data_IF_898846722523
#
_entry.id   IF_898846722523
#
_cell.length_a   1.000
_cell.length_b   1.000
_cell.length_c   1.000
_cell.angle_alpha   90.00
_cell.angle_beta   90.00
_cell.angle_gamma   90.00
#
_symmetry.space_group_name_H-M   'P 1'
#
loop_
_entity.id
_entity.type
_entity.pdbx_description
1 polymer ?
#
# COMPACT_ATOMS: atom_id res chain seq x y z
N UNK A 1 30.16 30.31 -5.92
CA UNK A 1 28.64 29.15 -6.26
C UNK A 1 29.69 27.85 -6.02
N UNK A 2 29.07 26.90 -5.59
CA UNK A 2 29.57 25.98 -5.00
C UNK A 2 28.94 24.42 -6.29
N UNK A 3 30.17 23.89 -6.79
CA UNK A 3 28.63 22.63 -7.69
C UNK A 3 29.04 21.60 -7.14
N UNK A 4 27.86 21.11 -7.23
CA UNK A 4 27.82 19.00 -6.53
C UNK A 4 27.80 18.80 -8.18
N UNK A 5 28.23 17.91 -8.75
CA UNK A 5 27.77 17.06 -10.49
C UNK A 5 28.26 15.46 -10.15
N UNK A 6 28.40 14.85 -10.63
CA UNK A 6 28.47 13.31 -10.58
C UNK A 6 30.07 13.14 -10.95
N UNK A 7 30.69 13.99 -10.86
CA UNK A 7 32.12 14.06 -10.63
C UNK A 7 32.64 14.92 -9.40
N UNK A 8 31.88 15.14 -8.63
CA UNK A 8 32.25 15.70 -7.20
C UNK A 8 33.59 14.45 -6.52
N UNK A 9 34.37 15.07 -6.13
CA UNK A 9 35.23 14.33 -4.90
C UNK A 9 34.80 13.86 -4.16
N UNK A 10 34.91 12.70 -2.82
CA UNK A 10 34.29 12.02 -1.94
C UNK A 10 32.76 11.82 -1.86
N UNK A 11 31.65 12.31 -3.22
CA UNK A 11 30.50 11.58 -3.20
C UNK A 11 30.58 10.08 -3.33
N UNK A 12 30.26 9.16 -2.36
CA UNK A 12 29.60 7.97 -2.73
C UNK A 12 28.96 7.87 -3.34
N UNK A 13 28.78 6.68 -4.78
CA UNK A 13 27.83 6.82 -5.87
C UNK A 13 26.62 5.77 -5.64
N UNK A 14 25.76 5.78 -5.39
CA UNK A 14 24.92 4.47 -5.33
C UNK A 14 23.98 4.75 -6.46
N UNK A 15 24.14 3.82 -7.66
CA UNK A 15 22.92 3.67 -8.42
C UNK A 15 23.05 5.12 -8.95
N UNK A 16 21.72 5.64 -9.35
CA UNK A 16 21.31 6.66 -9.48
C UNK A 16 21.54 7.97 -8.49
N UNK A 17 22.08 7.99 -7.29
CA UNK A 17 21.86 8.77 -6.19
C UNK A 17 23.51 8.99 -5.67
N UNK A 18 23.84 10.63 -5.56
CA UNK A 18 25.82 10.17 -5.09
C UNK A 18 24.84 10.92 -3.27
N UNK A 19 25.91 10.05 -2.86
CA UNK A 19 25.66 10.17 -1.04
C UNK A 19 27.16 11.07 -0.51
N UNK A 20 26.17 12.23 0.25
CA UNK A 20 27.83 12.90 1.21
C UNK A 20 27.84 12.92 2.20
N UNK A 21 28.53 13.04 3.04
CA UNK A 21 28.50 12.65 4.71
C UNK A 21 27.53 14.14 5.13
N UNK A 22 28.84 15.36 4.73
CA UNK A 22 27.82 16.28 5.79
C UNK A 22 28.48 17.59 4.16
N UNK A 23 27.84 18.67 4.46
CA UNK A 23 27.95 19.74 3.42
C UNK A 23 28.34 20.72 4.87
N UNK A 24 29.23 22.23 4.65
CA UNK A 24 29.33 23.02 5.12
C UNK A 24 29.91 24.07 4.45
N UNK A 25 29.12 24.96 3.68
CA UNK A 25 29.85 26.25 2.79
C UNK A 25 29.11 27.35 3.11
N UNK A 26 30.06 28.11 2.68
CA UNK A 26 29.75 29.57 3.19
C UNK A 26 29.13 30.43 1.53
N UNK A 27 29.08 29.67 0.67
CA UNK A 27 28.86 30.30 -0.60
C UNK A 27 27.27 29.01 -0.95
N UNK A 28 26.86 30.07 -2.21
CA UNK A 28 25.74 29.17 -3.19
C UNK A 28 25.97 27.50 -3.87
N UNK A 29 25.19 27.21 -3.11
CA UNK A 29 25.35 25.58 -4.02
C UNK A 29 24.34 25.10 -4.92
N UNK A 30 24.94 24.32 -5.41
CA UNK A 30 24.15 23.64 -6.72
C UNK A 30 24.26 22.10 -6.83
N UNK A 31 23.57 22.01 -7.12
CA UNK A 31 23.31 20.29 -7.01
C UNK A 31 22.95 20.17 -8.30
N UNK A 32 23.61 19.60 -9.07
CA UNK A 32 23.08 19.16 -10.35
C UNK A 32 22.65 18.23 -11.09
N UNK A 33 22.68 17.16 -10.08
CA UNK A 33 22.11 15.42 -9.74
C UNK A 33 21.21 15.31 -8.58
N UNK A 34 20.73 13.98 -8.58
CA UNK A 34 20.21 13.90 -6.69
C UNK A 34 20.96 13.54 -6.30
N UNK A 35 20.72 14.32 -5.17
CA UNK A 35 21.87 13.50 -3.79
C UNK A 35 21.21 13.41 -2.62
N UNK A 36 21.65 12.95 -1.71
CA UNK A 36 21.38 12.08 -0.40
C UNK A 36 22.70 12.64 0.35
N UNK A 37 22.16 13.35 1.31
CA UNK A 37 23.25 14.00 2.64
C UNK A 37 22.86 13.34 3.77
N UNK A 38 23.94 12.19 4.02
CA UNK A 38 23.69 11.52 5.26
C UNK A 38 23.58 12.10 6.43
N UNK A 39 24.08 12.99 6.47
CA UNK A 39 24.38 14.12 7.53
C UNK A 39 23.98 15.84 7.44
N UNK A 40 24.20 16.75 8.41
CA UNK A 40 23.98 18.20 8.03
C UNK A 40 24.15 18.54 6.79
N UNK A 41 23.38 19.57 6.26
CA UNK A 41 23.67 20.48 5.03
C UNK A 41 23.78 21.96 5.61
N UNK A 42 24.55 22.71 6.11
CA UNK A 42 25.11 24.21 5.93
C UNK A 42 25.05 24.92 4.97
N UNK A 43 24.56 25.78 4.23
CA UNK A 43 24.79 26.69 3.55
C UNK A 43 24.29 28.58 3.78
N UNK A 44 25.33 29.27 4.10
CA UNK A 44 25.35 30.58 4.53
C UNK A 44 24.43 31.61 3.81
N UNK A 45 23.79 30.67 2.57
CA UNK A 45 23.43 31.41 1.17
C UNK A 45 22.21 30.47 0.56
N UNK A 46 22.16 30.37 -0.74
CA UNK A 46 21.32 29.91 -1.48
C UNK A 46 21.77 28.40 -2.08
N UNK A 47 20.42 27.50 -1.70
CA UNK A 47 20.70 25.94 -2.09
C UNK A 47 19.93 25.85 -3.19
N UNK A 48 20.40 25.26 -4.11
CA UNK A 48 19.78 25.34 -5.66
C UNK A 48 19.81 23.66 -6.06
N UNK A 49 18.87 22.67 -6.20
CA UNK A 49 18.53 21.43 -6.77
C UNK A 49 18.09 21.18 -7.75
N UNK A 50 18.78 20.93 -8.91
CA UNK A 50 18.18 20.38 -9.98
C UNK A 50 16.95 19.08 -9.87
N UNK A 51 16.73 18.71 -9.26
CA UNK A 51 16.24 17.36 -8.87
C UNK A 51 16.58 16.84 -7.17
N UNK A 52 16.16 16.00 -6.81
CA UNK A 52 15.97 15.38 -5.51
C UNK A 52 16.70 15.77 -4.91
N UNK A 53 16.41 16.16 -3.71
CA UNK A 53 17.45 16.16 -2.63
C UNK A 53 17.04 15.54 -1.31
N UNK A 54 17.82 14.78 -0.44
CA UNK A 54 17.50 13.90 0.35
C UNK A 54 18.61 14.58 1.57
N UNK A 55 18.09 14.94 2.57
CA UNK A 55 18.79 15.24 3.62
C UNK A 55 18.60 14.19 5.02
N UNK A 56 19.19 13.89 5.65
CA UNK A 56 18.97 12.63 6.87
C UNK A 56 19.63 13.70 8.34
N UNK A 57 19.70 14.98 8.04
CA UNK A 57 20.28 15.41 9.23
C UNK A 57 18.89 17.15 8.76
N UNK A 58 20.14 17.79 9.84
CA UNK A 58 19.55 19.50 9.90
C UNK A 58 19.75 20.15 8.33
N UNK A 59 18.92 20.81 8.15
CA UNK A 59 19.31 21.48 6.72
C UNK A 59 19.09 23.53 7.34
N UNK A 60 20.33 23.80 7.13
CA UNK A 60 20.28 25.48 7.24
C UNK A 60 21.17 26.51 5.84
N UNK A 61 19.76 27.25 5.52
CA UNK A 61 20.48 27.83 4.41
C UNK A 61 19.37 29.59 4.65
N UNK A 62 19.67 30.48 3.68
CA UNK A 62 19.39 31.80 3.41
C UNK A 62 18.21 31.47 2.79
N UNK A 63 17.99 30.72 1.62
CA UNK A 63 17.17 30.18 0.77
C UNK A 63 17.21 28.78 0.14
N UNK A 64 16.54 28.06 -0.29
CA UNK A 64 16.10 26.70 -1.05
C UNK A 64 15.62 26.77 -2.14
N UNK A 65 15.91 26.40 -3.64
CA UNK A 65 15.26 25.96 -4.43
C UNK A 65 15.61 24.99 -5.39
N UNK A 66 14.61 23.83 -4.90
CA UNK A 66 14.86 22.15 -5.71
C UNK A 66 13.62 22.01 -6.81
N UNK A 67 14.02 21.86 -7.85
CA UNK A 67 13.04 21.34 -9.10
C UNK A 67 12.10 19.86 -9.13
N UNK A 68 13.16 18.69 -8.02
CA UNK A 68 12.23 17.80 -7.51
C UNK A 68 12.02 18.03 -6.46
N UNK A 69 11.50 16.88 -5.41
CA UNK A 69 11.22 16.28 -4.43
C UNK A 69 12.50 16.84 -3.25
N UNK A 70 11.88 17.16 -1.93
CA UNK A 70 12.87 18.06 -0.75
C UNK A 70 12.58 16.95 0.06
N UNK A 71 13.50 15.98 0.95
CA UNK A 71 13.04 15.46 2.12
C UNK A 71 14.74 15.68 2.85
N UNK A 72 14.21 16.11 4.29
CA UNK A 72 14.80 17.05 5.44
C UNK A 72 14.52 16.04 6.62
N UNK A 73 15.05 14.85 7.28
CA UNK A 73 14.96 14.02 8.33
C UNK A 73 15.18 14.83 9.75
N UNK A 74 15.72 16.20 9.83
CA UNK A 74 15.99 16.44 11.00
C UNK A 74 15.24 18.39 10.67
N UNK A 75 15.71 19.62 11.53
CA UNK A 75 15.49 21.16 11.38
C UNK A 75 15.52 21.48 9.84
N UNK A 76 15.27 21.93 9.51
CA UNK A 76 15.05 22.77 8.21
C UNK A 76 14.48 24.32 8.80
N UNK A 77 16.17 24.87 9.00
CA UNK A 77 15.85 26.46 8.66
C UNK A 77 16.30 27.31 8.12
N UNK A 78 15.45 28.06 7.10
CA UNK A 78 15.66 28.42 6.06
C UNK A 78 15.22 30.32 6.54
N UNK A 79 16.21 31.19 6.38
CA UNK A 79 15.91 32.39 7.02
C UNK A 79 14.68 32.92 6.05
N UNK A 80 15.10 32.72 4.77
CA UNK A 80 14.04 33.19 3.55
C UNK A 80 13.30 32.28 3.31
N UNK A 81 13.35 31.91 1.85
CA UNK A 81 12.62 31.03 1.18
C UNK A 81 12.91 29.73 0.55
N UNK A 82 11.74 28.49 1.70
CA UNK A 82 12.02 27.20 0.83
C UNK A 82 10.92 26.95 -0.40
N UNK A 83 11.44 26.92 -1.84
CA UNK A 83 11.16 26.56 -2.45
C UNK A 83 11.08 25.36 -3.20
N UNK A 84 9.79 24.20 -3.50
CA UNK A 84 10.11 23.41 -4.17
C UNK A 84 8.67 22.45 -4.99
N UNK A 85 9.32 21.85 -6.14
CA UNK A 85 8.11 21.84 -6.89
C UNK A 85 7.41 20.67 -7.24
N UNK A 86 8.69 19.73 -6.31
CA UNK A 86 7.64 18.46 -5.94
C UNK A 86 6.97 18.51 -4.57
N UNK A 87 7.30 17.38 -4.51
CA UNK A 87 6.91 17.05 -2.43
C UNK A 87 7.87 17.83 -1.91
N UNK A 88 7.17 18.16 -0.62
CA UNK A 88 8.41 18.10 0.89
C UNK A 88 8.18 17.22 1.81
N UNK A 89 9.17 16.58 2.46
CA UNK A 89 9.05 15.86 3.70
C UNK A 89 10.21 16.47 4.43
N UNK A 90 9.60 17.04 5.60
CA UNK A 90 9.98 17.45 6.64
C UNK A 90 9.67 17.82 7.81
N UNK A 91 10.96 16.85 8.84
CA UNK A 91 10.88 16.59 10.19
C UNK A 91 9.89 17.80 10.73
N UNK A 92 10.85 19.13 11.09
CA UNK A 92 10.62 20.43 11.43
C UNK A 92 10.79 21.06 10.64
N UNK A 93 10.10 22.49 9.89
CA UNK A 93 10.38 23.50 8.97
C UNK A 93 10.19 24.32 9.57
N UNK A 94 11.30 25.89 9.34
CA UNK A 94 11.26 26.98 10.04
C UNK A 94 11.97 27.73 8.82
N UNK A 95 10.62 28.16 7.97
CA UNK A 95 11.49 29.18 7.35
C UNK A 95 10.41 30.67 7.00
N UNK A 96 10.62 31.69 6.47
CA UNK A 96 9.72 32.92 6.53
C UNK A 96 8.30 32.81 5.37
N UNK A 97 9.19 31.79 4.37
CA UNK A 97 8.11 31.59 3.04
C UNK A 97 8.58 30.44 2.87
N UNK A 98 7.67 29.58 2.48
CA UNK A 98 7.38 28.20 2.28
C UNK A 98 6.37 27.71 1.14
N UNK A 99 6.96 27.38 -0.48
CA UNK A 99 6.05 27.02 -1.47
C UNK A 99 6.75 25.97 -2.28
N UNK A 100 5.83 25.39 -2.25
CA UNK A 100 5.55 23.74 -2.93
C UNK A 100 4.06 23.59 -3.81
N UNK A 101 4.86 23.21 -4.96
CA UNK A 101 3.94 23.14 -5.93
C UNK A 101 2.80 21.56 -6.08
N UNK A 102 3.45 20.79 -4.62
CA UNK A 102 2.70 19.54 -4.41
C UNK A 102 2.49 19.55 -3.05
N UNK A 103 2.30 18.46 -2.87
CA UNK A 103 1.99 18.30 -0.87
C UNK A 103 3.28 18.81 -0.16
N UNK A 104 3.04 19.34 0.71
CA UNK A 104 3.93 19.55 2.02
C UNK A 104 3.19 18.34 3.11
N UNK A 105 4.13 17.53 3.86
CA UNK A 105 4.19 16.34 4.50
C UNK A 105 5.35 16.83 5.93
N UNK A 106 4.72 17.28 6.91
CA UNK A 106 5.78 17.06 7.98
C UNK A 106 5.10 16.84 9.56
N UNK A 107 6.41 16.96 10.40
CA UNK A 107 5.54 17.19 12.04
C UNK A 107 5.38 18.01 12.59
N UNK A 108 6.29 19.44 12.11
CA UNK A 108 5.76 20.96 12.72
C UNK A 108 6.39 21.66 11.56
N UNK A 109 5.74 22.84 11.06
CA UNK A 109 5.93 24.11 10.18
C UNK A 109 5.79 25.44 11.56
N UNK A 110 6.65 26.19 11.15
CA UNK A 110 6.56 27.47 11.59
C UNK A 110 7.24 28.28 10.11
N UNK A 111 6.33 29.46 9.66
CA UNK A 111 6.73 30.13 8.90
C UNK A 111 5.67 31.31 9.02
N UNK A 112 5.95 32.35 8.32
CA UNK A 112 4.98 33.47 7.86
C UNK A 112 4.02 33.52 6.58
N UNK A 113 4.29 32.37 5.89
CA UNK A 113 3.59 32.17 4.71
C UNK A 113 4.10 30.60 3.78
N UNK A 114 2.93 30.03 3.79
CA UNK A 114 2.75 28.49 2.93
C UNK A 114 1.74 28.68 1.83
N UNK A 115 2.33 28.29 0.67
CA UNK A 115 1.23 28.09 -0.15
C UNK A 115 1.79 26.48 -1.27
N UNK A 116 0.77 25.85 -0.91
CA UNK A 116 1.15 24.58 -1.38
C UNK A 116 0.08 24.40 -2.56
N UNK A 117 0.09 23.92 -3.30
CA UNK A 117 -1.09 23.11 -4.77
C UNK A 117 -1.67 22.05 -3.87
N UNK A 118 -0.69 21.25 -3.31
CA UNK A 118 -1.58 20.21 -2.96
C UNK A 118 -1.95 19.89 -1.24
N UNK A 119 -1.87 18.99 -0.84
CA UNK A 119 -2.35 18.68 0.78
C UNK A 119 -0.86 19.55 1.78
N UNK A 120 -1.23 20.29 2.82
CA UNK A 120 -0.39 20.75 4.05
C UNK A 120 -0.68 19.31 4.99
N UNK A 121 0.24 18.53 5.21
CA UNK A 121 -0.18 17.29 6.51
C UNK A 121 0.74 17.63 7.47
N UNK A 122 0.52 17.88 8.77
CA UNK A 122 1.13 18.34 9.78
C UNK A 122 1.20 17.40 10.70
N UNK A 123 1.92 16.52 11.48
CA UNK A 123 1.86 15.66 12.44
C UNK A 123 1.80 16.47 13.52
N UNK A 124 1.77 17.25 14.05
CA UNK A 124 1.73 18.06 15.61
C UNK A 124 1.00 19.65 15.02
N UNK A 125 2.27 20.47 14.90
CA UNK A 125 2.07 22.03 14.85
C UNK A 125 2.15 22.66 13.48
N UNK A 126 1.15 23.56 13.54
CA UNK A 126 1.11 24.46 12.27
C UNK A 126 1.17 25.86 13.07
N UNK A 127 2.19 26.75 12.75
CA UNK A 127 2.44 28.15 12.99
C UNK A 127 2.43 28.56 12.37
N UNK A 128 1.88 29.73 11.70
CA UNK A 128 0.98 30.67 10.85
C UNK A 128 1.12 32.04 11.53
N UNK A 129 2.13 33.16 10.71
CA UNK A 129 2.17 34.14 10.87
C UNK A 129 1.12 35.59 10.08
N UNK A 130 0.97 34.98 9.12
CA UNK A 130 0.61 35.91 7.86
C UNK A 130 -0.26 34.62 7.17
N UNK A 131 0.15 34.09 6.05
CA UNK A 131 -1.20 32.79 5.38
C UNK A 131 -0.40 31.29 5.29
N UNK A 132 -1.20 30.67 5.57
CA UNK A 132 -1.19 29.27 5.03
C UNK A 132 -2.19 29.03 3.71
N UNK A 133 -1.80 29.19 2.48
CA UNK A 133 -2.76 28.93 1.11
C UNK A 133 -2.67 27.31 0.93
N UNK A 134 -3.75 26.81 0.40
CA UNK A 134 -3.63 25.55 -0.40
C UNK A 134 -5.19 25.28 -1.05
N UNK A 135 -4.73 24.96 -2.46
CA UNK A 135 -6.04 24.61 -3.06
C UNK A 135 -7.08 23.41 -3.00
N UNK A 136 -5.81 22.93 -1.44
CA UNK A 136 -6.48 21.28 -1.02
C UNK A 136 -6.95 21.46 0.13
N UNK A 137 -6.59 20.50 1.26
CA UNK A 137 -6.62 20.05 2.58
C UNK A 137 -5.27 20.55 3.38
N UNK A 138 -5.98 21.12 4.17
CA UNK A 138 -4.81 21.06 5.90
C UNK A 138 -5.32 20.55 6.29
N UNK A 139 -4.30 18.99 6.93
CA UNK A 139 -4.51 18.07 8.33
C UNK A 139 -3.37 18.71 9.29
N UNK A 140 -3.52 19.08 10.59
CA UNK A 140 -2.50 19.00 11.91
C UNK A 140 -3.15 18.57 12.44
N UNK A 141 -2.05 17.42 13.30
CA UNK A 141 -2.60 16.17 14.18
C UNK A 141 -2.80 16.94 15.41
N UNK A 142 -2.47 18.01 15.48
CA UNK A 142 -2.52 18.86 17.08
C UNK A 142 -3.52 20.38 16.91
N UNK A 143 -3.19 21.27 16.64
CA UNK A 143 -3.28 22.43 16.50
C UNK A 143 -2.79 23.70 15.19
N UNK A 144 -3.33 24.40 14.56
CA UNK A 144 -2.83 25.33 14.07
C UNK A 144 -2.95 26.73 14.66
N UNK A 145 -2.03 27.26 15.19
CA UNK A 145 -1.74 28.79 15.18
C UNK A 145 -1.20 30.31 15.49
N UNK A 146 -1.08 30.75 15.64
CA UNK A 146 -0.95 32.31 15.60
C UNK A 146 -1.32 33.46 14.86
N UNK A 147 -0.84 34.46 13.86
CA UNK A 147 -1.92 36.01 13.97
C UNK A 147 -2.46 35.43 12.17
N UNK A 148 -1.57 34.55 11.36
CA UNK A 148 -1.95 34.04 10.36
C UNK A 148 -3.68 33.94 9.95
N UNK A 149 -3.69 33.54 8.97
CA UNK A 149 -5.00 33.30 8.10
C UNK A 149 -5.08 31.75 7.64
N UNK A 150 -5.90 31.06 7.63
CA UNK A 150 -5.59 29.61 6.35
C UNK A 150 -6.39 29.83 5.90
N UNK A 151 -6.30 29.38 4.00
CA UNK A 151 -6.83 29.49 3.10
C UNK A 151 -6.73 28.03 2.77
N UNK A 152 -8.11 27.10 2.62
CA UNK A 152 -7.84 25.80 2.34
C UNK A 152 -9.27 25.44 2.06
N UNK A 153 -9.96 24.28 0.98
CA UNK A 153 -10.80 23.61 0.91
C UNK A 153 -11.69 22.89 2.29
N UNK A 154 -10.88 22.27 3.15
CA UNK A 154 -11.17 22.02 4.38
C UNK A 154 -9.98 21.98 4.98
N UNK A 155 -9.88 21.96 6.72
CA UNK A 155 -9.20 22.09 7.43
C UNK A 155 -9.62 20.99 8.73
N UNK A 156 -8.77 20.51 9.05
CA UNK A 156 -9.16 18.67 10.30
C UNK A 156 -7.52 18.98 11.08
N UNK A 157 -7.81 19.15 12.30
CA UNK A 157 -7.08 19.82 13.22
C UNK A 157 -7.53 18.68 14.43
N UNK A 158 -6.88 17.89 15.63
CA UNK A 158 -7.16 17.09 16.27
C UNK A 158 -7.90 18.24 17.69
N UNK A 159 -7.20 19.31 18.23
CA UNK A 159 -7.52 20.47 18.41
C UNK A 159 -8.26 21.40 18.03
N UNK A 160 -8.48 22.63 18.91
CA UNK A 160 -8.94 23.85 18.63
C UNK A 160 -8.13 24.55 17.87
N UNK A 161 -8.67 25.32 16.93
CA UNK A 161 -7.77 26.67 16.07
C UNK A 161 -7.02 27.18 17.39
N UNK A 162 -6.42 27.50 17.36
CA UNK A 162 -5.33 28.89 18.07
C UNK A 162 -4.60 29.87 17.78
N UNK A 163 -5.91 30.57 16.74
CA UNK A 163 -5.44 32.10 15.78
C UNK A 163 -5.95 32.81 16.16
N UNK A 164 -5.27 33.94 16.35
CA UNK A 164 -5.65 35.31 16.79
C UNK A 164 -7.16 36.06 16.56
N UNK A 165 -7.51 35.67 15.02
CA UNK A 165 -9.04 35.36 14.73
C UNK A 165 -9.65 34.77 14.79
N UNK A 166 -9.75 33.89 15.15
CA UNK A 166 -10.11 32.50 15.14
C UNK A 166 -10.92 31.89 14.56
N UNK A 167 -12.21 31.46 14.17
CA UNK A 167 -13.08 30.65 13.06
C UNK A 167 -12.82 31.99 11.88
N UNK A 168 -12.76 33.60 12.28
CA UNK A 168 -12.44 34.29 11.29
C UNK A 168 -11.36 34.60 10.77
N UNK A 169 -10.35 33.72 10.59
CA UNK A 169 -8.50 33.47 10.65
C UNK A 169 -8.76 32.42 9.39
N UNK A 170 -10.08 31.88 9.06
CA UNK A 170 -10.46 30.96 8.08
C UNK A 170 -10.77 31.75 6.73
N UNK A 171 -10.19 31.69 6.17
CA UNK A 171 -10.61 32.55 4.83
C UNK A 171 -10.83 31.56 3.33
N UNK A 172 -12.24 30.90 3.29
CA UNK A 172 -12.52 30.19 2.28
C UNK A 172 -12.60 30.88 0.50
N UNK A 173 -11.51 29.80 -0.23
CA UNK A 173 -12.08 29.78 -1.60
C UNK A 173 -12.48 28.70 -1.65
N UNK A 174 -13.83 28.40 -2.02
CA UNK A 174 -14.61 27.09 -1.95
C UNK A 174 -14.87 27.41 -0.62
N UNK A 175 -16.30 27.85 -0.04
CA UNK A 175 -17.10 27.03 0.68
C UNK A 175 -17.86 25.43 0.20
N UNK A 176 -17.17 24.45 0.69
CA UNK A 176 -18.14 22.94 0.82
C UNK A 176 -19.22 23.67 1.93
N UNK A 177 -19.83 24.45 1.25
CA UNK A 177 -21.95 24.04 0.95
C UNK A 177 -21.42 22.59 1.25
N UNK A 178 -21.58 21.75 2.03
CA UNK A 178 -22.19 20.39 1.50
C UNK A 178 -22.72 20.48 0.58
N UNK A 179 -22.56 20.24 -0.80
CA UNK A 179 -22.98 19.55 -1.88
C UNK A 179 -24.19 18.29 -1.01
N UNK A 180 -25.10 18.83 -0.79
CA UNK A 180 -26.27 17.69 0.25
C UNK A 180 -25.36 16.52 -0.31
N UNK A 181 -24.18 15.78 0.56
CA UNK A 181 -24.37 14.34 0.16
C UNK A 181 -24.03 14.05 -1.49
N UNK A 182 -24.56 15.12 -2.02
CA UNK A 182 -24.74 14.98 -4.07
C UNK A 182 -26.54 14.45 -3.14
N UNK A 183 -27.57 15.25 -3.80
CA UNK A 183 -28.81 14.96 -3.91
C UNK A 183 -28.84 13.84 -4.52
N UNK A 184 -27.61 13.09 -5.61
CA UNK A 184 -27.12 12.34 -6.29
C UNK A 184 -27.42 10.70 -5.70
N UNK A 185 -27.12 11.06 -4.06
CA UNK A 185 -27.12 9.48 -3.88
C UNK A 185 -28.26 8.90 -3.56
N UNK A 186 -29.46 9.65 -3.82
CA UNK A 186 -30.81 9.19 -4.11
C UNK A 186 -31.21 8.89 -5.19
N UNK A 187 -30.14 9.84 -6.49
CA UNK A 187 -30.76 9.15 -7.60
C UNK A 187 -29.56 8.46 -8.29
N UNK A 188 -28.52 8.27 -7.56
CA UNK A 188 -27.56 7.13 -7.76
C UNK A 188 -28.04 5.58 -7.44
N UNK A 189 -28.91 5.39 -6.29
CA UNK A 189 -28.93 4.56 -5.81
C UNK A 189 -30.51 4.23 -6.80
N UNK A 190 -31.66 4.79 -6.73
CA UNK A 190 -32.15 4.95 -7.98
C UNK A 190 -31.72 4.23 -9.44
N UNK A 191 -30.78 4.97 -10.04
CA UNK A 191 -30.13 4.81 -10.86
C UNK A 191 -29.94 3.20 -11.12
N UNK A 192 -28.63 2.90 -10.07
CA UNK A 192 -28.68 1.18 -9.87
C UNK A 192 -29.20 0.40 -9.65
N UNK A 193 -30.51 0.53 -8.75
CA UNK A 193 -31.35 -0.20 -8.60
C UNK A 193 -32.33 -0.77 -10.24
N UNK A 194 -31.95 0.31 -11.18
CA UNK A 194 -32.28 -0.37 -13.02
C UNK A 194 -31.70 -1.09 -13.23
N UNK A 195 -29.85 -1.30 -12.76
CA UNK A 195 -29.34 -2.28 -13.55
C UNK A 195 -29.04 -3.42 -12.17
N UNK A 196 -29.20 -3.76 -11.30
CA UNK A 196 -29.18 -4.99 -10.24
C UNK A 196 -30.11 -5.79 -10.85
N UNK A 197 -31.47 -6.08 -11.20
CA UNK A 197 -32.09 -6.87 -10.97
C UNK A 197 -31.44 -7.54 -12.53
N UNK A 198 -30.10 -7.26 -13.68
CA UNK A 198 -30.19 -7.62 -14.48
C UNK A 198 -28.33 -8.13 -13.91
N UNK A 199 -28.40 -7.70 -13.71
CA UNK A 199 -27.01 -7.16 -12.65
C UNK A 199 -25.88 -6.59 -14.31
N UNK A 200 -26.42 -5.44 -14.54
CA UNK A 200 -26.08 -4.63 -15.68
C UNK A 200 -24.54 -4.25 -15.12
N UNK A 201 -23.56 -4.21 -14.46
CA UNK A 201 -22.81 -3.34 -13.81
C UNK A 201 -22.11 -2.44 -14.68
N UNK A 202 -21.95 -2.96 -16.24
CA UNK A 202 -20.95 -2.33 -17.18
C UNK A 202 -22.15 -1.26 -17.49
N UNK A 203 -23.16 -1.16 -17.79
CA UNK A 203 -24.04 -0.26 -18.25
C UNK A 203 -24.32 0.84 -17.24
N UNK A 204 -24.16 0.29 -16.19
CA UNK A 204 -24.26 1.52 -14.92
C UNK A 204 -22.37 2.17 -14.91
N UNK A 205 -21.51 1.44 -14.71
CA UNK A 205 -20.71 2.57 -14.84
C UNK A 205 -20.49 2.69 -16.06
N UNK A 206 -21.00 2.39 -17.03
CA UNK A 206 -20.82 3.50 -18.35
C UNK A 206 -21.56 4.75 -17.96
N UNK A 207 -22.73 4.54 -17.42
CA UNK A 207 -23.84 6.10 -16.80
C UNK A 207 -23.02 7.01 -15.82
N UNK A 208 -21.64 6.56 -14.96
CA UNK A 208 -21.06 7.19 -13.89
C UNK A 208 -20.07 7.82 -14.10
N UNK A 209 -19.30 7.34 -15.94
CA UNK A 209 -17.98 7.47 -16.19
C UNK A 209 -18.61 8.71 -17.15
N UNK A 210 -20.04 8.91 -17.43
CA UNK A 210 -20.16 10.60 -18.17
C UNK A 210 -20.37 11.68 -17.32
N UNK A 211 -19.88 11.59 -15.91
CA UNK A 211 -20.02 12.57 -15.09
C UNK A 211 -17.89 13.26 -14.85
N UNK A 212 -17.75 14.54 -15.44
CA UNK A 212 -16.68 15.22 -15.65
C UNK A 212 -15.94 15.09 -14.78
N UNK A 213 -15.48 13.96 -13.84
CA UNK A 213 -14.34 13.80 -13.12
C UNK A 213 -13.85 12.85 -13.22
N UNK A 214 -12.28 13.32 -13.85
CA UNK A 214 -10.88 12.43 -14.00
C UNK A 214 -10.36 11.46 -13.29
N UNK A 215 -10.58 11.46 -11.67
CA UNK A 215 -10.41 10.79 -10.94
C UNK A 215 -11.07 9.44 -10.58
N UNK A 216 -12.83 9.83 -10.69
CA UNK A 216 -13.89 9.11 -10.55
C UNK A 216 -13.67 7.88 -11.56
N UNK A 217 -13.66 8.56 -12.98
CA UNK A 217 -13.04 8.15 -14.05
C UNK A 217 -12.43 6.83 -14.12
N UNK A 218 -11.30 7.17 -13.80
CA UNK A 218 -10.00 6.27 -13.48
C UNK A 218 -10.12 5.09 -12.32
N UNK A 219 -11.23 5.46 -11.54
CA UNK A 219 -11.29 4.64 -10.52
C UNK A 219 -12.81 3.59 -10.77
N UNK A 220 -13.74 3.92 -11.68
CA UNK A 220 -14.76 3.12 -12.54
C UNK A 220 -14.43 2.73 -13.20
N UNK A 221 -13.31 2.88 -14.22
CA UNK A 221 -12.33 2.06 -15.24
C UNK A 221 -11.92 0.85 -14.22
N UNK A 222 -11.42 1.01 -13.78
CA UNK A 222 -10.72 -0.05 -12.82
C UNK A 222 -11.83 -0.84 -12.08
N UNK A 223 -12.97 -0.64 -11.87
CA UNK A 223 -14.51 -1.52 -11.31
C UNK A 223 -14.69 -2.17 -12.46
N UNK A 224 -14.96 -1.60 -13.94
CA UNK A 224 -15.45 -2.33 -14.92
C UNK A 224 -14.32 -3.57 -14.86
N UNK A 225 -12.95 -3.46 -14.88
CA UNK A 225 -11.74 -4.35 -15.35
C UNK A 225 -12.03 -5.41 -14.60
N UNK A 226 -12.20 -5.05 -13.04
CA UNK A 226 -12.17 -5.83 -12.14
C UNK A 226 -13.56 -6.84 -12.27
N UNK A 227 -14.67 -6.51 -12.07
CA UNK A 227 -15.69 -6.85 -12.58
C UNK A 227 -15.83 -8.07 -13.62
N UNK A 228 -15.04 -7.35 -14.61
CA UNK A 228 -15.21 -8.58 -15.84
C UNK A 228 -14.17 -9.17 -15.51
N UNK A 229 -13.51 -9.38 -15.25
CA UNK A 229 -12.38 -10.61 -14.42
C UNK A 229 -12.87 -11.66 -14.06
N UNK A 230 -13.71 -11.07 -12.96
CA UNK A 230 -14.73 -11.61 -11.71
C UNK A 230 -15.64 -12.77 -12.52
N UNK A 231 -16.85 -12.02 -13.57
CA UNK A 231 -17.84 -12.51 -14.03
C UNK A 231 -17.00 -13.67 -15.47
N UNK A 232 -15.72 -13.24 -15.55
CA UNK A 232 -15.29 -13.97 -17.04
C UNK A 232 -15.05 -15.61 -16.29
N UNK A 233 -14.13 -15.97 -14.85
CA UNK A 233 -14.00 -16.38 -14.31
C UNK A 233 -14.95 -17.26 -12.96
N UNK A 234 -15.98 -16.57 -13.00
CA UNK A 234 -17.61 -16.74 -12.04
C UNK A 234 -17.96 -18.36 -12.56
N UNK A 235 -18.05 -19.29 -11.77
CA UNK A 235 -17.50 -19.87 -10.72
C UNK A 235 -16.55 -21.10 -10.80
N UNK A 236 -16.02 -21.12 -11.64
CA UNK A 236 -15.31 -22.11 -11.90
C UNK A 236 -13.85 -22.01 -12.10
N UNK A 237 -13.80 -21.02 -12.27
CA UNK A 237 -12.05 -20.41 -12.53
C UNK A 237 -11.32 -19.64 -11.53
N UNK A 238 -11.96 -19.18 -10.18
CA UNK A 238 -12.18 -18.10 -9.19
C UNK A 238 -10.73 -18.85 -8.42
N UNK A 239 -10.13 -20.10 -8.34
CA UNK A 239 -9.17 -21.07 -7.94
C UNK A 239 -7.88 -20.65 -8.73
N UNK A 240 -8.38 -20.05 -9.81
CA UNK A 240 -7.00 -19.51 -10.67
C UNK A 240 -6.60 -18.24 -10.29
N UNK A 241 -7.66 -17.76 -9.42
CA UNK A 241 -7.23 -15.96 -9.64
C UNK A 241 -5.92 -16.13 -7.87
N UNK A 242 -4.62 -15.50 -8.41
CA UNK A 242 -3.83 -15.43 -7.63
C UNK A 242 -3.18 -13.98 -7.64
N UNK A 243 -3.57 -13.09 -8.13
CA UNK A 243 -3.70 -11.52 -7.73
C UNK A 243 -4.42 -11.19 -6.85
N UNK A 244 -3.83 -10.34 -5.35
CA UNK A 244 -4.41 -9.39 -4.47
C UNK A 244 -4.75 -8.97 -4.75
N UNK A 245 -4.62 -7.95 -5.76
CA UNK A 245 -4.81 -6.38 -6.35
C UNK A 245 -6.48 -6.75 -6.67
N UNK A 246 -6.80 -8.13 -7.18
CA UNK A 246 -8.52 -7.87 -7.65
C UNK A 246 -9.00 -8.26 -6.73
N UNK A 247 -8.95 -9.07 -5.68
CA UNK A 247 -9.61 -9.07 -3.96
C UNK A 247 -9.90 -7.62 -3.59
N UNK A 248 -8.72 -6.78 -3.41
CA UNK A 248 -8.39 -5.81 -2.78
C UNK A 248 -9.83 -4.45 -3.03
N UNK A 249 -9.64 -4.62 -4.77
CA UNK A 249 -10.66 -3.74 -5.31
C UNK A 249 -11.81 -4.74 -5.23
N UNK A 250 -12.41 -5.81 -5.02
CA UNK A 250 -13.42 -6.12 -5.39
C UNK A 250 -14.02 -5.82 -3.69
N UNK A 251 -13.47 -5.98 -2.54
CA UNK A 251 -13.63 -5.77 -1.45
C UNK A 251 -14.17 -3.88 -1.56
N UNK A 252 -13.41 -3.21 -2.11
CA UNK A 252 -13.80 -1.90 -2.54
C UNK A 252 -15.00 -1.51 -3.06
N UNK A 253 -15.44 -2.18 -4.29
CA UNK A 253 -16.76 -2.33 -4.82
C UNK A 253 -17.49 -2.39 -4.30
N UNK A 254 -17.67 -3.88 -3.54
CA UNK A 254 -18.48 -4.23 -2.59
C UNK A 254 -19.33 -3.49 -1.62
N UNK A 255 -18.21 -2.66 -1.08
CA UNK A 255 -18.92 -2.09 -0.38
C UNK A 255 -18.49 -0.62 -0.71
N UNK A 256 -18.75 0.20 -1.63
CA UNK A 256 -18.86 1.36 -1.77
C UNK A 256 -20.41 1.46 -2.47
N UNK A 257 -20.90 2.91 -2.33
CA UNK A 257 -22.32 3.52 -2.23
C UNK A 257 -22.69 3.11 -3.24
N UNK A 258 -21.97 2.85 -4.60
CA UNK A 258 -22.63 2.42 -5.90
C UNK A 258 -22.93 1.34 -6.16
N UNK A 259 -22.51 -0.02 -5.11
CA UNK A 259 -22.98 -1.17 -5.66
C UNK A 259 -23.10 -2.62 -3.97
N UNK A 260 -23.10 -1.37 -2.67
CA UNK A 260 -24.03 -2.03 -1.33
C UNK A 260 -25.23 -2.59 -1.92
N UNK A 261 -26.16 -2.43 -2.79
CA UNK A 261 -27.55 -3.28 -2.75
C UNK A 261 -27.09 -4.38 -3.90
N UNK A 262 -26.17 -4.53 -4.05
CA UNK A 262 -25.85 -5.40 -5.57
C UNK A 262 -25.60 -7.21 -5.16
N UNK A 263 -26.97 -7.93 -5.16
CA UNK A 263 -26.36 -9.27 -4.38
C UNK A 263 -25.39 -10.33 -4.82
N UNK A 264 -25.21 -9.84 -6.37
CA UNK A 264 -24.05 -10.71 -7.16
C UNK A 264 -22.90 -10.34 -7.57
N UNK A 265 -22.21 -9.11 -7.02
CA UNK A 265 -21.23 -8.76 -6.39
C UNK A 265 -20.73 -8.98 -5.05
N UNK A 266 -21.83 -9.00 -4.20
CA UNK A 266 -21.56 -9.40 -3.17
C UNK A 266 -21.07 -11.35 -2.99
N UNK A 267 -21.91 -11.54 -3.61
CA UNK A 267 -21.85 -13.16 -4.10
C UNK A 267 -19.92 -12.96 -4.11
N UNK A 268 -19.80 -12.80 -5.66
CA UNK A 268 -18.66 -12.69 -6.24
C UNK A 268 -17.40 -12.68 -5.03
N UNK A 269 -17.70 -11.87 -4.31
CA UNK A 269 -16.97 -10.71 -3.29
C UNK A 269 -16.65 -12.25 -2.29
N UNK A 270 -17.50 -12.48 -1.70
CA UNK A 270 -17.25 -13.75 -0.73
C UNK A 270 -17.06 -15.02 -1.58
N UNK A 271 -16.99 -15.28 -2.51
CA UNK A 271 -16.39 -16.42 -2.97
C UNK A 271 -14.98 -16.05 -3.41
N UNK A 272 -14.37 -14.60 -4.11
CA UNK A 272 -13.22 -14.89 -4.29
C UNK A 272 -12.19 -14.69 -2.88
N UNK A 273 -12.97 -14.04 -1.42
CA UNK A 273 -12.52 -14.09 -0.39
C UNK A 273 -11.92 -15.17 0.18
N UNK A 274 -12.91 -15.76 0.40
CA UNK A 274 -12.97 -17.28 0.24
C UNK A 274 -12.13 -18.26 -0.20
N UNK A 275 -11.89 -17.71 -1.27
CA UNK A 275 -10.90 -18.69 -2.01
C UNK A 275 -8.97 -18.12 -1.62
N UNK A 276 -8.88 -16.45 -1.31
CA UNK A 276 -7.74 -16.31 -0.83
C UNK A 276 -7.87 -16.34 0.46
N UNK A 277 -8.36 -16.28 1.38
CA UNK A 277 -8.22 -16.53 3.11
C UNK A 277 -7.88 -18.02 3.03
N UNK A 278 -8.29 -18.94 2.16
CA UNK A 278 -8.01 -20.59 2.07
C UNK A 278 -6.32 -20.54 1.66
N UNK A 279 -6.03 -19.93 0.39
CA UNK A 279 -4.83 -19.68 0.07
C UNK A 279 -3.91 -18.86 1.20
N UNK A 280 -4.24 -17.57 1.75
CA UNK A 280 -3.51 -17.80 2.80
C UNK A 280 -2.93 -18.39 4.17
N UNK A 281 -4.16 -19.29 4.37
CA UNK A 281 -3.85 -20.45 5.36
C UNK A 281 -3.14 -21.32 4.51
N UNK A 282 -3.07 -21.65 3.40
CA UNK A 282 -1.73 -22.21 2.70
C UNK A 282 -2.78 -24.17 2.72
N UNK A 283 -4.29 -23.72 2.21
CA UNK A 283 -5.29 -24.50 2.39
C UNK A 283 -4.95 -24.48 0.71
N UNK A 284 -5.84 -25.22 0.18
CA UNK A 284 -6.12 -25.42 -1.49
C UNK A 284 -7.62 -26.10 -1.79
N UNK A 285 -8.20 -25.12 -2.33
CA UNK A 285 -9.73 -25.34 -2.16
C UNK A 285 -10.38 -26.12 -3.83
N UNK A 286 -10.77 -26.97 -3.23
CA UNK A 286 -11.68 -27.92 -3.67
C UNK A 286 -10.99 -29.34 -3.82
N UNK A 287 -10.75 -29.70 -2.70
CA UNK A 287 -9.94 -30.98 -2.19
C UNK A 287 -10.92 -32.05 -1.40
N UNK A 288 -11.18 -33.00 -2.02
CA UNK A 288 -12.08 -34.05 -0.98
C UNK A 288 -11.38 -34.33 0.57
N UNK A 289 -12.44 -35.06 1.88
CA UNK A 289 -11.96 -34.87 2.64
C UNK A 289 -10.57 -36.07 2.43
N UNK A 290 -10.02 -36.14 3.40
CA UNK A 290 -9.07 -37.68 3.32
C UNK A 290 -9.45 -38.94 2.96
N UNK A 291 -9.65 -39.55 2.21
CA UNK A 291 -9.89 -40.71 2.16
C UNK A 291 -8.93 -41.37 2.59
N UNK A 292 -9.44 -42.71 3.20
CA UNK A 292 -8.46 -43.81 3.94
C UNK A 292 -8.00 -44.64 2.16
N UNK A 293 -6.63 -45.23 2.35
CA UNK A 293 -5.56 -44.93 1.44
C UNK A 293 -5.98 -46.91 1.41
N UNK A 294 -6.23 -46.84 0.58
CA UNK A 294 -6.49 -48.23 -0.30
C UNK A 294 -5.41 -48.84 -1.61
N UNK A 295 -4.80 -47.92 -1.84
CA UNK A 295 -3.72 -48.73 -2.58
C UNK A 295 -2.85 -47.02 -2.56
N UNK A 296 -1.47 -46.91 -2.65
CA UNK A 296 -0.39 -45.72 -2.93
C UNK A 296 0.08 -46.40 -4.78
N UNK A 297 0.13 -44.75 -5.10
CA UNK A 297 0.89 -44.73 -6.38
C UNK A 297 1.82 -43.80 -6.56
N UNK A 298 2.82 -43.60 -7.22
CA UNK A 298 3.81 -42.56 -7.42
C UNK A 298 3.22 -41.08 -7.71
N UNK A 299 3.15 -40.12 -7.44
CA UNK A 299 2.67 -38.62 -7.29
C UNK A 299 1.16 -38.15 -6.27
N UNK A 300 1.27 -39.50 -5.52
CA UNK A 300 0.02 -39.21 -4.40
C UNK A 300 0.17 -38.64 -3.20
N UNK A 301 -0.74 -36.92 -2.83
CA UNK A 301 -0.01 -36.63 -2.39
C UNK A 301 -1.40 -37.08 -0.86
N UNK A 302 -0.32 -37.69 0.22
CA UNK A 302 -0.96 -38.38 1.34
C UNK A 302 -0.71 -37.80 3.03
N UNK A 303 -1.56 -38.35 3.45
CA UNK A 303 -1.29 -37.94 5.33
C UNK A 303 -1.24 -39.25 5.97
N UNK A 304 0.28 -39.06 6.91
CA UNK A 304 0.25 -39.96 7.82
C UNK A 304 0.26 -39.70 8.72
N UNK A 305 -0.57 -40.39 10.17
CA UNK A 305 -0.96 -39.92 11.58
C UNK A 305 0.36 -39.49 12.07
N UNK A 306 1.49 -40.04 11.93
CA UNK A 306 2.95 -39.80 12.71
C UNK A 306 3.50 -38.64 11.98
N UNK A 307 3.46 -38.90 10.57
CA UNK A 307 4.77 -37.72 10.34
C UNK A 307 4.63 -36.69 9.26
N UNK A 308 2.69 -36.60 9.05
CA UNK A 308 2.22 -35.27 8.32
C UNK A 308 1.93 -35.67 7.00
N UNK A 309 1.74 -34.62 6.52
CA UNK A 309 1.58 -34.21 4.71
C UNK A 309 3.21 -35.04 4.32
N UNK A 310 2.42 -35.46 3.05
CA UNK A 310 3.76 -36.68 2.41
C UNK A 310 3.27 -36.73 0.81
N UNK A 311 4.60 -36.95 -0.54
CA UNK A 311 3.81 -36.90 -1.48
C UNK A 311 4.75 -38.22 -1.83
N UNK A 312 4.09 -39.19 -2.36
CA UNK A 312 4.74 -40.77 -3.01
C UNK A 312 5.71 -40.27 -3.86
N UNK A 313 7.02 -40.72 -3.41
CA UNK A 313 8.07 -40.52 -5.02
C UNK A 313 8.18 -42.06 -5.50
N UNK A 314 8.01 -43.09 -5.07
CA UNK A 314 8.38 -43.88 -5.89
C UNK A 314 7.58 -45.31 -5.05
N UNK A 315 7.32 -46.33 -5.92
CA UNK A 315 6.80 -47.49 -5.13
C UNK A 315 8.26 -48.46 -5.72
N UNK A 316 8.70 -49.18 -4.80
CA UNK A 316 9.61 -49.92 -5.32
C UNK A 316 9.27 -51.58 -5.17
N UNK A 317 9.38 -52.51 -5.75
CA UNK A 317 9.33 -54.01 -6.11
C UNK A 317 10.32 -54.67 -6.20
N UNK A 318 10.80 -55.57 -4.73
CA UNK A 318 11.93 -56.11 -4.60
C UNK A 318 11.22 -57.55 -4.72
N UNK A 319 11.79 -58.53 -5.26
CA UNK A 319 11.53 -60.15 -5.34
C UNK A 319 13.11 -60.58 -4.89
N UNK A 320 12.68 -61.51 -3.90
CA UNK A 320 13.98 -62.39 -3.00
C UNK A 320 12.26 -63.51 -2.47
N UNK A 321 13.56 -64.84 -2.73
CA UNK A 321 12.62 -65.97 -2.62
C UNK A 321 11.02 -66.20 -3.10
N UNK A 322 11.10 -65.57 -3.96
CA UNK A 322 9.21 -66.08 -4.47
C UNK A 322 8.34 -65.25 -3.84
N UNK A 323 9.10 -64.14 -3.07
CA UNK A 323 8.02 -63.32 -1.90
C UNK A 323 7.94 -61.95 -2.77
N UNK A 324 7.40 -61.42 -3.22
CA UNK A 324 6.85 -59.76 -4.06
C UNK A 324 6.79 -58.85 -2.55
N UNK A 325 7.58 -58.26 -2.61
CA UNK A 325 7.51 -56.87 -1.25
C UNK A 325 7.58 -55.79 -1.82
N UNK A 326 6.50 -54.74 -1.56
CA UNK A 326 6.38 -53.58 -2.00
C UNK A 326 6.45 -52.60 -1.07
N UNK A 327 7.51 -51.54 -1.66
CA UNK A 327 8.06 -50.23 -0.26
C UNK A 327 7.64 -48.63 -1.30
N UNK A 328 6.47 -48.29 -0.51
CA UNK A 328 6.36 -47.35 -1.28
C UNK A 328 7.54 -46.13 -0.18
N UNK A 329 8.02 -45.32 -1.05
CA UNK A 329 8.73 -44.31 -0.91
C UNK A 329 7.89 -43.30 -0.86
N UNK A 330 7.85 -42.22 0.54
CA UNK A 330 6.71 -40.95 1.05
C UNK A 330 7.94 -40.25 1.84
N UNK A 331 8.04 -38.89 0.71
CA UNK A 331 8.73 -37.86 1.09
C UNK A 331 7.54 -36.66 1.94
N UNK A 332 7.79 -36.56 3.22
CA UNK A 332 7.00 -35.86 4.57
C UNK A 332 7.88 -34.49 4.32
N UNK A 333 7.01 -33.57 4.49
CA UNK A 333 7.53 -31.74 4.19
C UNK A 333 8.61 -31.78 5.61
N UNK A 334 8.13 -32.27 6.53
CA UNK A 334 9.16 -31.88 8.13
C UNK A 334 10.27 -32.91 8.31
N UNK A 335 9.74 -34.02 7.35
CA UNK A 335 10.55 -35.44 7.72
C UNK A 335 11.53 -36.01 7.33
N UNK A 336 11.43 -35.95 6.03
CA UNK A 336 11.90 -36.17 4.78
C UNK A 336 11.74 -37.05 3.92
N UNK A 337 12.47 -37.94 3.86
CA UNK A 337 12.16 -39.39 2.92
C UNK A 337 11.68 -40.69 4.04
N UNK A 338 10.86 -41.78 3.80
CA UNK A 338 11.06 -42.44 4.77
C UNK A 338 9.81 -43.43 3.60
N UNK A 339 10.63 -45.22 4.17
CA UNK A 339 9.99 -46.46 3.17
C UNK A 339 9.12 -47.38 4.10
N UNK A 340 8.00 -47.37 3.60
CA UNK A 340 6.69 -48.10 3.93
C UNK A 340 6.71 -49.50 3.90
N UNK A 341 6.52 -50.71 4.06
CA UNK A 341 5.89 -52.04 3.65
C UNK A 341 4.37 -52.16 3.15
N UNK A 342 4.28 -52.27 1.59
CA UNK A 342 2.77 -52.64 1.63
C UNK A 342 2.47 -53.99 1.77
N UNK A 343 1.62 -54.28 1.98
CA UNK A 343 0.42 -53.32 2.18
C UNK A 343 -0.30 -53.36 3.08
N UNK A 344 0.85 -53.30 4.25
CA UNK A 344 0.51 -53.15 6.32
C UNK A 344 0.99 -51.90 6.65
N UNK A 345 1.09 -50.97 5.70
CA UNK A 345 1.29 -49.15 6.15
C UNK A 345 0.11 -48.49 5.63
N UNK A 346 -0.96 -49.33 4.93
CA UNK A 346 -1.94 -48.46 4.18
C UNK A 346 -2.94 -47.66 5.16
N UNK A 347 -3.19 -48.49 6.48
CA UNK A 347 -3.92 -48.30 7.38
C UNK A 347 -3.23 -47.00 7.91
N UNK A 348 -2.14 -46.40 7.52
CA UNK A 348 -1.86 -45.10 8.53
C UNK A 348 -1.73 -44.48 7.61
N UNK A 349 -2.21 -44.29 6.46
CA UNK A 349 -2.59 -43.05 5.29
C UNK A 349 -3.92 -42.96 5.12
N UNK A 350 -4.06 -41.64 4.33
CA UNK A 350 -5.41 -41.01 3.86
C UNK A 350 -4.89 -40.25 2.84
N UNK A 351 -5.32 -40.68 1.27
CA UNK A 351 -4.75 -39.78 -0.03
C UNK A 351 -5.78 -38.43 0.66
N UNK A 352 -5.04 -37.56 0.15
CA UNK A 352 -5.73 -36.14 -0.04
C UNK A 352 -5.75 -35.79 -1.38
N UNK A 353 -4.69 -36.63 -2.34
CA UNK A 353 -5.02 -36.07 -3.77
C UNK A 353 -4.38 -37.35 -4.02
N UNK A 354 -4.71 -37.85 -5.67
CA UNK A 354 -4.06 -38.68 -6.46
C UNK A 354 -3.03 -37.77 -7.40
N UNK A 355 -2.73 -37.03 -7.26
CA UNK A 355 -2.14 -35.81 -7.65
C UNK A 355 -0.49 -35.26 -6.47
N UNK A 356 0.24 -34.48 -7.07
CA UNK A 356 1.20 -33.83 -6.57
C UNK A 356 0.46 -32.68 -6.07
N UNK A 357 0.00 -32.56 -4.97
CA UNK A 357 -0.17 -31.15 -4.62
C UNK A 357 0.96 -29.78 -3.95
N UNK A 358 0.62 -28.92 -4.23
CA UNK A 358 1.57 -28.00 -3.27
C UNK A 358 1.27 -27.43 -2.25
N UNK A 359 2.77 -27.59 -1.79
CA UNK A 359 2.82 -27.27 -0.21
C UNK A 359 2.18 -26.41 0.14
N UNK A 360 1.57 -26.39 1.63
CA UNK A 360 1.26 -24.99 2.26
C UNK A 360 2.13 -23.63 1.74
N UNK A 361 3.48 -23.56 1.86
CA UNK A 361 4.64 -22.61 1.47
C UNK A 361 4.65 -22.10 0.08
N UNK A 362 4.42 -23.30 -0.61
CA UNK A 362 4.05 -22.96 -2.48
C UNK A 362 2.52 -21.99 -2.37
N UNK A 363 1.53 -22.59 -1.74
CA UNK A 363 0.43 -22.06 -1.89
C UNK A 363 0.24 -20.62 -1.63
N UNK A 364 0.94 -20.64 -0.53
CA UNK A 364 0.61 -18.82 0.05
C UNK A 364 2.13 -17.95 -0.70
N UNK A 365 3.07 -18.62 -1.11
CA UNK A 365 3.99 -17.94 -1.85
C UNK A 365 3.60 -17.30 -3.24
N UNK A 366 2.34 -18.23 -3.93
CA UNK A 366 1.71 -17.77 -5.14
C UNK A 366 0.84 -16.72 -5.06
N UNK A 367 0.42 -16.13 -4.00
CA UNK A 367 -0.22 -14.92 -3.72
C UNK A 367 0.21 -14.07 -4.04
N UNK A 368 0.43 -13.26 -5.14
CA UNK A 368 0.77 -12.40 -6.02
C UNK A 368 0.04 -10.86 -5.72
N UNK A 369 0.42 -9.55 -5.63
CA UNK A 369 -0.12 -7.98 -6.01
C UNK A 369 0.37 -7.40 -6.43
N UNK A 370 -0.29 -7.13 -7.67
CA UNK A 370 0.19 -6.28 -9.09
C UNK A 370 -0.73 -4.88 -8.73
N UNK A 371 -0.30 -3.90 -8.35
CA UNK A 371 -0.26 -2.58 -7.83
C UNK A 371 1.05 -1.88 -8.79
N UNK A 372 1.25 -1.07 -9.78
CA UNK A 372 2.20 -0.38 -10.18
C UNK A 372 2.19 1.29 -10.25
N UNK A 373 0.89 1.64 -9.82
CA UNK A 373 0.80 3.01 -9.12
C UNK A 373 1.32 3.41 -7.86
N UNK A 374 1.73 4.43 -7.47
CA UNK A 374 1.89 4.99 -5.95
C UNK A 374 0.72 5.22 -5.47
N UNK A 375 -0.62 6.23 -6.28
CA UNK A 375 -1.66 6.55 -5.81
C UNK A 375 -2.50 5.22 -5.57
N UNK A 376 -2.35 4.22 -6.68
CA UNK A 376 -3.49 3.15 -6.63
C UNK A 376 -3.10 2.24 -5.05
N UNK A 377 -1.62 2.20 -5.09
CA UNK A 377 -0.95 1.54 -3.50
C UNK A 377 -1.06 1.93 -2.19
N UNK A 378 -1.64 3.22 -2.28
CA UNK A 378 -1.72 3.64 -1.51
C UNK A 378 -3.86 3.44 -1.10
N UNK A 379 -4.25 3.57 -1.95
CA UNK A 379 -5.13 3.32 -1.89
C UNK A 379 -6.08 2.07 -1.70
N UNK A 380 -4.90 0.98 -2.11
CA UNK A 380 -4.90 -0.45 -2.11
C UNK A 380 -4.32 -0.40 -0.23
N UNK A 381 -3.92 0.18 0.22
CA UNK A 381 -3.37 0.20 1.72
C UNK A 381 -4.93 0.56 2.34
N UNK A 382 -5.31 1.70 2.21
CA UNK A 382 -6.71 2.53 2.91
C UNK A 382 -7.52 1.50 3.10
N UNK A 383 -7.50 0.29 1.60
CA UNK A 383 -8.77 -0.52 1.66
C UNK A 383 -8.73 -1.23 2.41
N UNK A 384 -7.42 -2.34 2.47
CA UNK A 384 -6.80 -3.56 3.16
C UNK A 384 -7.41 -2.93 4.77
N UNK A 385 -6.75 -1.83 5.42
CA UNK A 385 -7.09 -1.11 6.51
C UNK A 385 -8.65 -1.03 6.82
N UNK A 386 -9.08 -0.37 6.17
CA UNK A 386 -10.91 -0.33 6.52
C UNK A 386 -11.47 -1.64 6.64
N UNK A 387 -10.52 -2.51 5.84
CA UNK A 387 -11.52 -3.57 5.53
C UNK A 387 -10.44 -4.72 6.13
N UNK A 388 -9.82 -4.60 7.69
CA UNK A 388 -9.15 -5.39 7.98
C UNK A 388 -10.09 -6.72 8.39
N UNK A 389 -11.22 -6.75 8.91
CA UNK A 389 -11.88 -7.02 10.16
C UNK A 389 -12.39 -8.20 9.12
N UNK A 390 -12.83 -8.15 7.60
CA UNK A 390 -13.40 -9.01 6.44
C UNK A 390 -12.34 -9.83 5.94
N UNK A 391 -10.63 -9.63 5.95
CA UNK A 391 -9.96 -10.09 5.14
C UNK A 391 -9.83 -10.86 6.55
N UNK A 392 -9.67 -10.91 7.45
CA UNK A 392 -9.14 -11.80 8.70
C UNK A 392 -7.81 -12.07 8.90
N UNK A 393 -7.18 -12.18 10.18
CA UNK A 393 -5.75 -11.86 9.91
C UNK A 393 -4.52 -12.63 9.39
N UNK A 394 -4.69 -13.63 8.90
CA UNK A 394 -3.80 -14.52 7.94
C UNK A 394 -3.66 -14.01 6.42
N UNK A 395 -4.48 -13.47 5.61
CA UNK A 395 -4.82 -12.69 4.76
C UNK A 395 -4.49 -11.36 4.45
N UNK A 396 -4.97 -10.51 5.61
CA UNK A 396 -4.38 -9.19 6.04
C UNK A 396 -2.73 -9.27 5.78
N UNK A 397 -2.39 -10.01 6.60
CA UNK A 397 -1.02 -9.61 6.76
C UNK A 397 -0.15 -10.27 5.47
N UNK A 398 -0.88 -11.13 4.65
CA UNK A 398 -0.33 -11.80 3.62
C UNK A 398 -0.09 -10.68 2.69
N UNK A 399 -1.01 -10.15 2.47
CA UNK A 399 -1.37 -8.80 1.57
C UNK A 399 -0.47 -7.66 1.87
N UNK A 400 -0.28 -6.83 3.27
CA UNK A 400 0.26 -6.04 3.82
C UNK A 400 1.60 -6.43 3.98
N UNK A 401 2.34 -7.72 3.88
CA UNK A 401 3.56 -7.96 3.47
C UNK A 401 3.56 -8.08 1.56
N UNK A 402 2.86 -7.90 1.01
CA UNK A 402 3.38 -8.10 -0.35
C UNK A 402 2.67 -6.57 -0.79
N UNK A 403 2.47 -5.71 -0.02
CA UNK A 403 2.35 -4.80 -0.59
C UNK A 403 3.23 -3.88 -0.14
N UNK A 404 4.16 -3.87 1.13
CA UNK A 404 5.25 -3.35 1.60
C UNK A 404 6.19 -3.43 1.07
N UNK A 405 6.38 -4.83 0.32
CA UNK A 405 7.77 -5.75 -0.01
C UNK A 405 8.30 -5.03 -1.80
N UNK A 406 6.98 -4.75 -2.07
CA UNK A 406 7.03 -3.60 -3.34
C UNK A 406 7.77 -2.62 -3.13
N UNK A 407 7.74 -1.72 -1.87
CA UNK A 407 8.48 -0.59 -1.68
C UNK A 407 9.80 -0.88 -0.74
N UNK A 408 10.63 -2.40 -0.87
CA UNK A 408 11.87 -2.65 -0.48
C UNK A 408 11.45 -2.81 1.07
N UNK A 409 10.34 -2.42 2.08
CA UNK A 409 10.11 -2.32 3.36
C UNK A 409 9.56 -3.85 3.52
N UNK A 410 10.23 -3.87 4.81
CA UNK A 410 9.61 -5.00 5.95
C UNK A 410 8.44 -4.79 6.72
N UNK A 411 8.04 -5.78 6.32
CA UNK A 411 6.37 -5.11 7.26
C UNK A 411 6.76 -4.49 9.13
N UNK A 412 7.59 -5.88 9.61
CA UNK A 412 7.76 -5.76 11.17
C UNK A 412 8.77 -4.18 11.16
N UNK A 413 9.46 -3.84 9.86
CA UNK A 413 10.49 -2.61 10.43
C UNK A 413 9.19 -1.39 10.22
N UNK A 414 8.22 -1.28 9.68
CA UNK A 414 6.72 -0.28 9.06
C UNK A 414 6.19 -0.90 10.75
N UNK A 415 5.67 -1.37 11.14
CA UNK A 415 5.21 -1.63 12.50
C UNK A 415 5.74 -0.89 13.41
N UNK A 416 7.40 -1.56 13.73
CA UNK A 416 7.94 -1.24 14.54
C UNK A 416 8.50 -0.14 14.96
N UNK A 417 8.30 1.23 13.36
CA UNK A 417 8.65 2.45 13.22
C UNK A 417 7.31 2.91 13.76
N UNK A 418 5.75 2.44 12.83
CA UNK A 418 4.90 3.26 13.67
C UNK A 418 5.06 3.51 15.47
N UNK A 419 4.69 1.67 15.73
CA UNK A 419 4.78 1.60 17.03
C UNK A 419 5.58 2.27 18.03
N UNK A 420 7.04 2.59 17.48
CA UNK A 420 8.09 3.78 18.48
C UNK A 420 7.54 5.23 18.09
N UNK A 421 7.05 5.81 17.01
CA UNK A 421 6.17 6.93 16.81
C UNK A 421 4.97 6.97 18.06
N UNK A 422 4.55 6.08 18.34
CA UNK A 422 3.32 6.39 18.91
C UNK A 422 1.92 6.17 17.63
N UNK A 423 1.78 5.77 16.91
CA UNK A 423 1.19 5.66 16.04
C UNK A 423 0.57 4.43 15.49
N UNK A 424 -0.88 4.05 16.20
CA UNK A 424 -1.24 2.60 16.68
C UNK A 424 -2.20 2.08 15.74
#
# INVERSE_FOLDING_TARGET
>A
MILYDDKTKDAIKAENQLIFPNINESDDITFKASYIISGHLHCTKKIFALFDLIVFGDVTAEEIDIKGRFVCMGRCSVSGTLIVQNDIWAEDIQAKSVICQDRIVGQSIDADTIIADGNIIIGKTLAIEKQAKTYQNVICGETAYGAGKIVASSILTAEPLDLDDGEEALESPFQYTPQSSYSGTTEFSKESAKHVKNNDYSGFLSKLMKIPDKTMNMRFRRYLTVLRAVEMAYPALISEFKDAALLIWLIEISNSNYFKDWPKIKEWTESVLSHFKEMADGKISGFDEPKPATSLAKGYTVFHKQYGRGVVRSILQTSSSGKVSRMAIVEFEQQGEKKFPLPDSLKFFSIISEHEVPSADEVKSSIQCNIDGYSEWLSALQSIHTHKAYLGTSLYNTIYSLLLSKLGLKPKFVEDRFKEKGWN
#
